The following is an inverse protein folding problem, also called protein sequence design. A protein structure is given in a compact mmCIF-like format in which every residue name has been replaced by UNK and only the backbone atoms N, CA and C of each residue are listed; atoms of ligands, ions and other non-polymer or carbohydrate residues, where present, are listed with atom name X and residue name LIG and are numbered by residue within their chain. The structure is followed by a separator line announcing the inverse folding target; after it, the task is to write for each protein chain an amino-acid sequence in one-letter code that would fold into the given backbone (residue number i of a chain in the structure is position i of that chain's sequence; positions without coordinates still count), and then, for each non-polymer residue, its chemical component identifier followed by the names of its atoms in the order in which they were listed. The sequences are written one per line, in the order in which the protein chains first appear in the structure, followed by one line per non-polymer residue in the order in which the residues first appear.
data_IF_701573363695
#
_entry.id   IF_701573363695
#
_cell.length_a   1.000
_cell.length_b   1.000
_cell.length_c   1.000
_cell.angle_alpha   90.00
_cell.angle_beta   90.00
_cell.angle_gamma   90.00
#
_symmetry.space_group_name_H-M   'P 1'
#
loop_
_entity.id
_entity.type
_entity.pdbx_description
1 polymer ?
#
# COMPACT_ATOMS: atom_id res chain seq x y z
N UNK A 1 -48.32 -47.08 -28.82
CA UNK A 1 -48.65 -45.60 -28.17
C UNK A 1 -48.19 -45.78 -27.08
N UNK A 2 -47.32 -44.80 -26.51
CA UNK A 2 -47.03 -44.29 -24.69
C UNK A 2 -46.12 -43.59 -25.25
N UNK A 3 -45.92 -42.15 -26.15
CA UNK A 3 -45.35 -41.41 -26.15
C UNK A 3 -45.56 -40.62 -25.44
N UNK A 4 -46.78 -39.76 -25.35
CA UNK A 4 -47.51 -38.49 -25.19
C UNK A 4 -47.43 -38.37 -23.47
N UNK A 5 -47.53 -39.45 -22.85
CA UNK A 5 -48.06 -38.90 -21.31
C UNK A 5 -46.39 -39.07 -20.83
N UNK A 6 -45.45 -39.23 -21.41
CA UNK A 6 -44.07 -39.07 -20.97
C UNK A 6 -43.62 -37.41 -20.95
N UNK A 7 -44.24 -37.29 -21.90
CA UNK A 7 -43.92 -35.79 -22.29
C UNK A 7 -44.33 -34.29 -21.66
N UNK A 8 -45.82 -34.66 -21.10
CA UNK A 8 -46.89 -34.30 -20.24
C UNK A 8 -46.06 -34.28 -18.39
N UNK A 9 -45.99 -35.39 -18.57
CA UNK A 9 -44.88 -35.78 -17.13
C UNK A 9 -43.81 -34.77 -16.60
N UNK A 10 -43.31 -34.77 -17.91
CA UNK A 10 -42.04 -33.92 -17.60
C UNK A 10 -42.15 -32.45 -17.53
N UNK A 11 -43.30 -31.67 -18.45
CA UNK A 11 -43.59 -30.40 -18.52
C UNK A 11 -44.46 -29.77 -17.23
N UNK A 12 -44.82 -30.67 -16.28
CA UNK A 12 -45.54 -30.63 -15.31
C UNK A 12 -44.35 -30.53 -14.05
N UNK A 13 -43.49 -31.02 -13.71
CA UNK A 13 -42.06 -31.11 -13.26
C UNK A 13 -41.27 -29.74 -13.44
N UNK A 14 -41.06 -29.37 -14.49
CA UNK A 14 -40.25 -28.39 -14.78
C UNK A 14 -41.35 -26.84 -14.45
N UNK A 15 -42.60 -26.62 -14.46
CA UNK A 15 -43.44 -25.69 -14.36
C UNK A 15 -43.49 -24.97 -13.03
N UNK A 16 -43.35 -25.78 -11.98
CA UNK A 16 -42.62 -25.01 -10.78
C UNK A 16 -41.34 -24.77 -10.36
N UNK A 17 -40.31 -25.25 -10.78
CA UNK A 17 -38.96 -24.68 -10.77
C UNK A 17 -38.58 -23.28 -11.88
N UNK A 18 -39.50 -23.29 -13.12
CA UNK A 18 -39.67 -21.92 -13.59
C UNK A 18 -39.82 -20.43 -12.69
N UNK A 19 -41.16 -21.17 -12.08
CA UNK A 19 -42.19 -20.02 -11.67
C UNK A 19 -41.17 -19.96 -10.30
N UNK A 20 -40.43 -20.23 -9.58
CA UNK A 20 -39.40 -20.17 -8.43
C UNK A 20 -37.97 -19.70 -9.07
N UNK A 21 -37.67 -19.70 -9.96
CA UNK A 21 -36.52 -19.08 -10.56
C UNK A 21 -36.91 -17.48 -11.27
N UNK A 22 -38.27 -17.32 -11.40
CA UNK A 22 -38.67 -16.36 -12.04
C UNK A 22 -38.96 -15.44 -10.78
N UNK A 23 -39.59 -15.56 -9.28
CA UNK A 23 -39.82 -15.19 -8.78
C UNK A 23 -37.98 -14.62 -7.80
N UNK A 24 -37.35 -15.76 -7.88
CA UNK A 24 -36.29 -15.31 -7.37
C UNK A 24 -35.05 -14.24 -8.08
N UNK A 25 -35.89 -14.40 -9.66
CA UNK A 25 -35.22 -13.15 -10.52
C UNK A 25 -35.55 -11.83 -10.08
N UNK A 26 -36.58 -11.77 -9.84
CA UNK A 26 -37.90 -10.15 -9.72
C UNK A 26 -37.54 -9.69 -8.18
N UNK A 27 -37.26 -10.94 -7.08
CA UNK A 27 -36.57 -10.44 -6.01
C UNK A 27 -35.45 -9.73 -5.85
N UNK A 28 -34.41 -10.72 -6.37
CA UNK A 28 -32.99 -9.93 -6.96
C UNK A 28 -32.91 -9.18 -7.60
N UNK A 29 -33.34 -8.36 -8.60
CA UNK A 29 -33.63 -7.07 -9.33
C UNK A 29 -34.18 -5.69 -8.52
N UNK A 30 -35.80 -6.50 -7.49
CA UNK A 30 -36.10 -5.39 -6.74
C UNK A 30 -34.89 -5.21 -5.64
N UNK A 31 -34.27 -6.04 -5.04
CA UNK A 31 -33.10 -5.46 -4.28
C UNK A 31 -31.63 -4.72 -4.72
N UNK A 32 -31.63 -4.85 -6.00
CA UNK A 32 -30.88 -4.26 -6.67
C UNK A 32 -30.98 -3.16 -6.90
N UNK A 33 -32.38 -2.96 -7.46
CA UNK A 33 -32.96 -1.58 -7.23
C UNK A 33 -33.23 -0.61 -6.57
N UNK A 34 -33.20 -1.29 -5.30
CA UNK A 34 -33.60 -0.98 -3.85
C UNK A 34 -32.22 -0.20 -3.34
N UNK A 35 -30.94 -1.26 -3.56
CA UNK A 35 -29.56 -0.52 -3.34
C UNK A 35 -29.09 0.79 -4.20
N UNK A 36 -29.11 0.36 -5.04
CA UNK A 36 -28.86 1.62 -6.40
C UNK A 36 -29.79 2.78 -5.85
N UNK A 37 -31.29 3.18 -5.29
CA UNK A 37 -31.55 3.93 -5.31
C UNK A 37 -31.38 4.72 -3.61
N UNK A 38 -30.68 3.42 -2.63
CA UNK A 38 -30.55 4.17 -1.87
C UNK A 38 -28.51 4.58 -1.63
N UNK A 39 -28.27 4.21 -2.53
CA UNK A 39 -26.69 4.26 -2.93
C UNK A 39 -27.10 6.15 -3.97
N UNK A 40 -27.98 6.14 -4.66
CA UNK A 40 -28.11 7.51 -5.19
C UNK A 40 -28.92 8.94 -4.13
N UNK A 41 -29.58 8.14 -3.56
CA UNK A 41 -30.08 8.82 -2.47
C UNK A 41 -29.08 9.10 -1.22
N UNK A 42 -27.77 8.66 -1.60
CA UNK A 42 -26.38 8.71 -0.63
C UNK A 42 -25.54 9.71 -1.64
N UNK A 43 -25.56 9.55 -2.52
CA UNK A 43 -24.75 10.49 -2.99
C UNK A 43 -25.53 11.68 -3.35
N UNK A 44 -27.08 11.80 -3.58
CA UNK A 44 -27.57 13.21 -3.68
C UNK A 44 -27.38 13.60 -2.07
N UNK A 45 -27.70 13.23 -1.09
CA UNK A 45 -27.70 13.46 0.77
C UNK A 45 -26.01 14.52 0.51
N UNK A 46 -24.98 13.43 0.06
CA UNK A 46 -23.73 14.40 -0.07
C UNK A 46 -23.33 15.24 -0.95
N UNK A 47 -23.72 15.52 -1.85
CA UNK A 47 -23.70 16.45 -2.72
C UNK A 47 -24.56 17.47 -2.35
N UNK A 48 -25.66 17.77 -2.01
CA UNK A 48 -26.68 18.63 -1.11
C UNK A 48 -25.90 19.23 0.16
N UNK A 49 -25.44 18.28 0.89
CA UNK A 49 -24.41 18.98 2.23
C UNK A 49 -23.36 19.33 1.70
N UNK A 50 -22.21 19.27 0.83
CA UNK A 50 -21.59 20.16 0.61
C UNK A 50 -21.91 21.51 -0.31
N UNK A 51 -22.74 21.58 -0.99
CA UNK A 51 -23.23 22.84 -1.21
C UNK A 51 -24.01 23.59 -0.17
N UNK A 52 -24.84 22.97 0.73
CA UNK A 52 -25.11 24.03 2.48
C UNK A 52 -23.83 24.39 2.85
N UNK A 53 -22.87 23.56 2.88
CA UNK A 53 -21.32 23.45 3.74
C UNK A 53 -20.63 24.88 2.91
N UNK A 54 -21.19 25.52 1.93
CA UNK A 54 -20.32 26.28 0.81
C UNK A 54 -19.03 25.53 0.52
N UNK A 55 -18.67 24.41 1.08
CA UNK A 55 -17.23 23.57 0.70
C UNK A 55 -16.50 23.44 -0.72
N UNK A 56 -17.80 23.74 -1.82
CA UNK A 56 -17.61 23.76 -3.44
C UNK A 56 -16.74 24.99 -3.95
N UNK A 57 -16.56 26.09 -2.91
CA UNK A 57 -15.76 27.34 -3.19
C UNK A 57 -14.45 26.96 -3.51
N UNK A 58 -13.97 26.82 -4.51
CA UNK A 58 -12.56 26.37 -5.36
C UNK A 58 -11.14 27.44 -5.12
N UNK A 59 -11.55 28.32 -4.16
CA UNK A 59 -10.64 29.80 -3.34
C UNK A 59 -10.84 30.67 -4.62
N UNK A 60 -10.25 31.85 -4.55
CA UNK A 60 -9.89 32.87 -4.99
C UNK A 60 -8.60 32.58 -5.91
N UNK A 61 -9.72 32.79 -7.22
CA UNK A 61 -8.49 32.80 -8.41
C UNK A 61 -7.86 30.97 -8.92
N UNK A 62 -8.32 29.57 -9.11
CA UNK A 62 -8.24 28.71 -8.79
C UNK A 62 -7.43 28.48 -10.01
N UNK A 63 -7.95 28.97 -11.01
CA UNK A 63 -6.81 28.31 -12.27
C UNK A 63 -5.83 29.79 -12.18
N UNK A 64 -5.72 30.59 -12.38
CA UNK A 64 -4.40 31.52 -12.04
C UNK A 64 -2.98 31.18 -10.89
N UNK A 65 -3.88 30.22 -9.78
CA UNK A 65 -2.63 29.74 -8.65
C UNK A 65 -2.42 28.35 -9.36
N UNK A 66 -3.01 27.54 -10.34
CA UNK A 66 -3.09 26.20 -11.04
C UNK A 66 -1.82 26.17 -11.91
N UNK A 67 -2.11 27.13 -12.75
CA UNK A 67 -1.19 27.97 -13.69
C UNK A 67 -0.09 27.95 -13.63
N UNK A 68 0.22 29.17 -12.23
CA UNK A 68 1.56 29.67 -11.65
C UNK A 68 2.39 28.59 -10.85
N UNK A 69 1.80 27.42 -10.33
CA UNK A 69 2.00 26.52 -9.90
C UNK A 69 2.51 25.07 -10.88
N UNK A 70 1.53 24.84 -11.72
CA UNK A 70 2.36 24.42 -12.54
C UNK A 70 3.29 24.92 -13.61
N UNK A 71 3.73 25.74 -14.08
CA UNK A 71 4.73 26.77 -14.11
C UNK A 71 6.02 26.40 -13.74
N UNK A 72 5.96 26.78 -12.21
CA UNK A 72 6.78 26.41 -11.28
C UNK A 72 7.38 24.60 -10.99
N UNK A 73 6.35 23.94 -11.20
CA UNK A 73 6.39 22.66 -10.74
C UNK A 73 7.16 22.28 -12.10
N UNK A 74 6.68 22.47 -13.35
CA UNK A 74 7.47 22.26 -14.79
C UNK A 74 9.12 22.75 -15.21
N UNK A 75 9.46 23.37 -13.89
CA UNK A 75 11.05 23.63 -13.58
C UNK A 75 11.57 23.04 -12.52
N UNK A 76 11.93 22.00 -12.51
CA UNK A 76 12.69 20.96 -11.06
C UNK A 76 13.74 21.98 -10.89
N UNK A 77 14.14 21.58 -9.73
CA UNK A 77 15.24 22.62 -9.14
C UNK A 77 16.23 22.50 -9.09
N UNK A 78 16.69 20.82 -9.50
CA UNK A 78 18.13 20.24 -10.31
C UNK A 78 18.65 20.71 -11.14
N UNK A 79 17.98 21.91 -12.07
CA UNK A 79 18.44 22.51 -13.13
C UNK A 79 18.87 23.69 -12.62
N UNK A 80 18.32 24.32 -11.52
CA UNK A 80 19.33 25.85 -10.79
C UNK A 80 20.35 25.00 -10.09
N UNK A 81 21.32 24.00 -10.30
CA UNK A 81 22.76 23.88 -10.18
C UNK A 81 23.30 24.37 -11.29
N UNK A 82 22.72 24.60 -12.57
CA UNK A 82 23.29 25.02 -13.65
C UNK A 82 22.97 26.18 -14.36
N UNK A 83 21.71 26.44 -14.21
CA UNK A 83 21.05 27.76 -14.69
C UNK A 83 20.84 28.42 -14.06
N UNK A 84 20.72 28.25 -12.34
CA UNK A 84 20.28 29.02 -11.27
C UNK A 84 21.16 30.41 -11.14
N UNK A 85 20.73 31.51 -10.65
CA UNK A 85 20.95 33.11 -10.60
C UNK A 85 22.28 32.45 -9.26
N UNK A 86 23.53 33.08 -9.24
CA UNK A 86 24.50 33.41 -8.09
C UNK A 86 24.04 34.21 -7.35
N UNK A 87 23.30 35.10 -7.46
CA UNK A 87 23.01 36.67 -6.14
C UNK A 87 21.25 36.68 -6.78
N UNK A 88 20.86 35.62 -5.97
CA UNK A 88 19.36 35.66 -5.58
C UNK A 88 19.34 37.05 -4.50
N UNK A 89 18.82 38.09 -4.82
CA UNK A 89 18.65 39.01 -3.67
C UNK A 89 17.24 38.98 -3.30
N UNK A 90 16.80 38.80 -2.24
CA UNK A 90 15.23 38.89 -1.32
C UNK A 90 15.14 40.73 -0.94
N UNK A 91 14.53 41.24 -1.73
CA UNK A 91 14.26 42.27 -1.24
C UNK A 91 13.07 43.04 -0.49
N UNK A 92 13.28 43.39 0.95
CA UNK A 92 11.65 44.22 1.70
C UNK A 92 10.86 44.68 0.93
N UNK A 93 9.68 44.92 1.21
CA UNK A 93 8.60 46.08 0.68
C UNK A 93 9.44 47.08 0.62
N UNK A 94 10.36 47.78 1.82
CA UNK A 94 11.08 48.56 1.36
C UNK A 94 12.37 49.05 0.48
N UNK A 95 12.25 47.89 -0.61
CA UNK A 95 13.64 47.78 -1.58
C UNK A 95 14.63 47.23 -0.79
N UNK A 96 14.89 47.00 0.70
CA UNK A 96 16.24 46.80 1.05
C UNK A 96 16.39 46.02 1.15
N UNK A 97 17.69 45.34 0.53
CA UNK A 97 18.00 44.06 -0.03
C UNK A 97 18.24 43.24 1.93
N UNK A 98 17.59 41.90 2.11
CA UNK A 98 17.48 41.37 3.39
C UNK A 98 18.39 40.08 3.38
N UNK A 99 18.60 39.70 2.18
CA UNK A 99 19.38 38.40 2.14
C UNK A 99 19.71 38.50 0.51
N UNK A 100 21.11 38.17 0.43
CA UNK A 100 21.73 37.72 -1.14
C UNK A 100 22.20 36.02 -0.73
N UNK A 101 21.37 35.29 -1.58
CA UNK A 101 21.59 33.82 -1.70
C UNK A 101 22.25 33.25 -2.74
N UNK A 102 23.38 32.40 -2.94
CA UNK A 102 23.57 31.48 -4.10
C UNK A 102 22.47 30.45 -4.36
N UNK A 103 21.76 30.43 -5.50
CA UNK A 103 20.60 29.52 -5.52
C UNK A 103 21.61 28.42 -6.15
N UNK A 104 22.56 28.22 -6.92
CA UNK A 104 23.67 27.48 -7.52
C UNK A 104 24.11 26.83 -6.32
N UNK A 105 24.54 26.86 -5.25
CA UNK A 105 25.29 26.14 -3.82
C UNK A 105 24.01 26.03 -3.11
N UNK A 106 23.27 26.71 -3.12
CA UNK A 106 21.47 26.13 -2.07
C UNK A 106 21.12 24.57 -2.94
N UNK A 107 20.87 24.79 -4.09
CA UNK A 107 20.39 23.52 -4.93
C UNK A 107 21.42 22.47 -4.90
N UNK A 108 22.90 23.04 -4.95
CA UNK A 108 23.31 21.74 -4.92
C UNK A 108 23.55 21.08 -3.61
N UNK A 109 23.71 21.68 -2.44
CA UNK A 109 23.50 20.80 -1.12
C UNK A 109 21.75 20.55 -0.81
N UNK A 110 20.77 20.96 -1.46
CA UNK A 110 19.73 20.38 -1.73
C UNK A 110 19.92 18.98 -2.15
N UNK A 111 20.43 19.04 -3.35
CA UNK A 111 20.71 17.37 -4.01
C UNK A 111 21.81 16.47 -3.05
N UNK A 112 22.62 17.09 -2.32
CA UNK A 112 23.43 16.20 -1.70
C UNK A 112 22.51 15.91 -0.50
N UNK A 113 21.29 16.43 -0.10
CA UNK A 113 20.79 15.37 1.25
C UNK A 113 19.56 14.93 0.75
N UNK A 114 19.49 14.92 -1.05
CA UNK A 114 18.69 13.60 -1.51
C UNK A 114 18.72 12.71 -1.16
N UNK A 115 20.69 12.31 -1.53
CA UNK A 115 20.96 11.17 -2.06
C UNK A 115 20.74 10.35 -0.72
N UNK A 116 21.10 11.44 1.00
CA UNK A 116 21.17 11.36 2.44
C UNK A 116 19.69 10.50 2.44
N UNK A 117 18.60 11.34 2.12
CA UNK A 117 17.09 11.24 2.25
C UNK A 117 16.45 9.94 1.26
N UNK A 118 17.17 9.37 0.39
CA UNK A 118 16.38 8.55 0.02
C UNK A 118 17.06 7.14 0.61
N UNK A 119 18.29 7.28 0.73
CA UNK A 119 19.11 5.66 1.63
C UNK A 119 18.18 5.76 3.07
N UNK A 120 17.77 6.70 3.29
CA UNK A 120 17.16 6.89 4.76
C UNK A 120 15.81 6.26 4.49
N UNK A 121 15.04 6.71 3.10
CA UNK A 121 13.81 6.15 2.79
C UNK A 121 13.66 4.16 2.76
N UNK A 122 14.74 3.83 2.18
CA UNK A 122 15.40 2.80 1.64
C UNK A 122 15.52 1.75 2.98
N UNK A 123 16.53 2.18 3.77
CA UNK A 123 16.54 2.00 5.21
C UNK A 123 15.28 1.47 5.88
N UNK A 124 14.00 2.42 5.84
CA UNK A 124 12.84 2.27 6.84
C UNK A 124 11.83 1.54 6.25
N UNK A 125 11.79 1.20 4.48
CA UNK A 125 11.29 0.08 3.98
C UNK A 125 11.95 -1.31 4.41
N UNK A 126 13.08 -1.38 4.09
CA UNK A 126 13.95 -2.51 3.95
C UNK A 126 14.02 -3.26 5.34
N UNK A 127 13.89 -2.59 6.57
CA UNK A 127 14.23 -3.08 7.64
C UNK A 127 12.63 -2.94 7.79
N UNK A 128 12.10 -2.36 7.54
CA UNK A 128 10.36 -2.33 8.68
C UNK A 128 9.94 -4.00 7.47
N UNK A 129 9.88 -4.05 6.36
CA UNK A 129 9.57 -5.46 5.90
C UNK A 129 10.24 -6.91 6.11
N UNK A 130 11.55 -6.13 6.37
CA UNK A 130 12.26 -7.44 7.15
C UNK A 130 11.66 -7.94 8.46
N UNK A 131 11.96 -7.01 9.34
CA UNK A 131 11.08 -7.01 10.47
C UNK A 131 9.41 -7.52 11.00
N UNK A 132 8.89 -7.04 9.70
CA UNK A 132 7.41 -7.37 9.39
C UNK A 132 7.63 -9.28 9.09
N UNK A 133 8.37 -9.45 8.48
CA UNK A 133 8.36 -11.19 7.70
C UNK A 133 8.85 -11.66 8.78
N UNK A 134 10.02 -11.54 9.84
CA UNK A 134 10.35 -11.99 11.20
C UNK A 134 9.39 -12.26 12.00
N UNK A 135 8.12 -11.41 12.39
CA UNK A 135 7.41 -11.05 13.11
C UNK A 135 5.92 -12.02 12.24
N UNK A 136 5.89 -11.59 11.48
CA UNK A 136 4.65 -12.39 10.34
C UNK A 136 5.10 -13.91 10.17
N UNK A 137 6.03 -14.36 9.89
CA UNK A 137 6.21 -15.43 9.93
C UNK A 137 5.73 -16.52 10.82
N UNK A 138 5.94 -16.64 12.14
CA UNK A 138 5.37 -17.76 12.94
C UNK A 138 3.92 -17.24 12.78
N UNK A 139 3.63 -15.87 12.81
CA UNK A 139 2.03 -15.70 13.14
C UNK A 139 1.07 -16.41 12.15
N UNK A 140 1.94 -16.11 10.61
CA UNK A 140 1.48 -16.71 9.90
C UNK A 140 1.14 -18.57 9.61
N UNK A 141 2.20 -18.89 9.83
CA UNK A 141 2.13 -20.13 10.17
C UNK A 141 0.94 -21.23 11.21
N UNK A 142 1.05 -19.91 12.28
CA UNK A 142 0.12 -20.64 13.41
C UNK A 142 -1.09 -19.91 12.82
N UNK A 143 -1.64 -19.64 12.33
CA UNK A 143 -2.79 -19.29 11.32
C UNK A 143 -3.68 -19.74 10.52
N UNK A 144 -2.48 -20.17 9.68
CA UNK A 144 -2.87 -21.67 8.34
C UNK A 144 -3.94 -22.71 9.44
N UNK A 145 -4.80 -22.96 8.83
CA UNK A 145 -5.68 -24.19 8.77
C UNK A 145 -5.20 -25.61 8.75
N UNK A 146 -4.31 -25.58 7.91
CA UNK A 146 -3.76 -26.94 7.77
C UNK A 146 -2.83 -27.33 8.72
N UNK A 147 -2.28 -26.48 9.28
CA UNK A 147 -1.27 -26.49 10.41
C UNK A 147 -2.06 -26.67 11.69
N UNK A 148 -2.11 -28.18 12.23
CA UNK A 148 -2.64 -28.23 13.37
C UNK A 148 -2.44 -27.57 14.99
N UNK A 149 -2.79 -26.09 14.90
CA UNK A 149 -1.97 -25.32 16.17
C UNK A 149 -3.59 -25.35 17.07
N UNK A 150 -3.20 -25.47 18.16
CA UNK A 150 -4.20 -25.30 19.06
C UNK A 150 -5.12 -24.17 18.98
N UNK A 151 -6.54 -24.66 18.38
CA UNK A 151 -7.86 -23.65 18.64
C UNK A 151 -7.61 -21.99 18.76
N UNK A 152 -7.49 -21.97 20.56
CA UNK A 152 -7.19 -20.25 20.76
C UNK A 152 -5.98 -20.06 20.58
N UNK A 153 -4.80 -20.72 19.60
CA UNK A 153 -3.45 -19.70 19.45
C UNK A 153 -3.99 -19.52 18.17
N UNK A 154 -4.51 -20.19 17.17
CA UNK A 154 -4.54 -19.60 15.78
C UNK A 154 -5.63 -19.18 15.85
N UNK A 155 -6.51 -18.98 16.65
CA UNK A 155 -7.67 -17.71 16.75
C UNK A 155 -7.10 -16.62 17.16
N UNK A 156 -5.92 -16.20 18.19
CA UNK A 156 -5.52 -15.14 18.63
C UNK A 156 -4.67 -14.67 17.54
N UNK A 157 -3.64 -15.27 16.69
CA UNK A 157 -2.61 -15.29 15.45
C UNK A 157 -3.45 -14.58 14.14
N UNK A 158 -4.50 -15.34 14.01
CA UNK A 158 -5.67 -14.77 13.34
C UNK A 158 -5.98 -13.38 13.54
N UNK A 159 -6.11 -13.41 14.80
CA UNK A 159 -7.09 -12.06 15.45
C UNK A 159 -6.34 -10.60 15.14
N UNK A 160 -4.96 -10.93 16.01
CA UNK A 160 -4.00 -10.29 15.75
C UNK A 160 -3.06 -9.71 14.73
N UNK A 161 -3.43 -10.90 13.41
CA UNK A 161 -2.97 -10.37 11.86
C UNK A 161 -4.28 -9.61 11.54
N UNK A 162 -5.23 -9.86 11.71
CA UNK A 162 -6.61 -9.09 11.22
C UNK A 162 -6.47 -7.39 11.92
N UNK A 163 -6.25 -7.00 13.18
CA UNK A 163 -6.03 -5.72 13.66
C UNK A 163 -5.00 -5.17 12.84
N UNK A 164 -3.59 -5.84 12.93
CA UNK A 164 -2.52 -5.21 12.40
C UNK A 164 -2.41 -4.82 11.12
N UNK A 165 -3.50 -5.36 10.03
CA UNK A 165 -3.50 -4.83 8.67
C UNK A 165 -4.71 -4.06 8.55
N UNK A 166 -5.78 -3.78 9.21
CA UNK A 166 -7.04 -2.93 9.13
C UNK A 166 -6.52 -1.43 9.54
N UNK A 167 -5.50 -1.50 10.97
CA UNK A 167 -5.01 -0.24 10.88
C UNK A 167 -3.50 0.15 9.51
N UNK A 168 -3.66 1.39 9.29
CA UNK A 168 -3.26 2.13 8.71
C UNK A 168 -2.00 2.40 8.61
N UNK A 169 -0.76 2.60 7.80
CA UNK A 169 1.00 2.32 8.27
C UNK A 169 1.07 3.92 9.18
N UNK A 170 0.00 4.77 8.38
CA UNK A 170 0.46 6.10 8.90
C UNK A 170 -0.37 6.30 10.36
N UNK A 171 -1.32 5.51 10.82
CA UNK A 171 -1.80 5.47 12.12
C UNK A 171 -0.58 5.05 13.13
N UNK A 172 -0.54 4.35 12.52
CA UNK A 172 0.51 3.01 13.54
C UNK A 172 1.99 4.46 13.37
N UNK A 173 2.20 4.97 12.87
CA UNK A 173 3.48 5.87 12.25
C UNK A 173 3.02 7.19 13.33
N UNK A 174 2.13 7.26 13.82
CA UNK A 174 1.74 8.66 14.39
C UNK A 174 1.50 8.68 15.77
N UNK A 175 1.34 7.49 16.05
CA UNK A 175 1.10 6.86 17.46
C UNK A 175 2.59 6.53 18.27
N UNK A 176 3.56 5.95 16.93
CA UNK A 176 5.09 5.30 17.77
C UNK A 176 5.38 6.68 17.49
N UNK A 177 5.34 7.54 16.67
CA UNK A 177 6.15 8.94 17.48
C UNK A 177 5.78 9.87 18.22
N UNK A 178 4.29 9.71 18.70
CA UNK A 178 3.88 9.78 20.06
C UNK A 178 4.45 9.37 21.15
N UNK A 179 4.67 7.50 20.84
CA UNK A 179 5.69 7.42 22.25
C UNK A 179 7.43 7.06 22.13
N UNK A 180 7.71 7.20 20.59
CA UNK A 180 9.48 6.80 20.97
C UNK A 180 9.94 8.64 19.83
N UNK A 181 9.27 9.42 19.35
CA UNK A 181 9.48 11.21 19.03
C UNK A 181 10.45 10.09 17.83
N UNK A 182 10.42 11.72 16.85
CA UNK A 182 10.21 11.76 15.46
C UNK A 182 11.84 11.34 15.41
N UNK A 183 11.94 10.28 14.12
CA UNK A 183 12.78 9.72 13.55
C UNK A 183 12.60 8.49 12.55
N UNK A 184 13.45 7.67 12.36
CA UNK A 184 13.60 6.55 10.90
C UNK A 184 13.11 5.20 11.76
N UNK A 185 13.47 4.96 13.57
CA UNK A 185 13.10 4.25 13.93
C UNK A 185 11.89 3.89 14.53
N UNK A 186 10.56 5.29 14.48
CA UNK A 186 9.17 5.08 14.20
C UNK A 186 8.71 4.38 12.88
N UNK A 187 9.03 5.30 11.64
CA UNK A 187 8.83 4.47 10.45
C UNK A 187 9.35 3.06 10.36
N UNK A 188 10.15 2.27 10.79
CA UNK A 188 10.56 1.54 10.84
C UNK A 188 9.60 0.36 11.59
N UNK A 189 9.23 0.80 12.91
CA UNK A 189 7.77 -0.12 13.67
C UNK A 189 7.10 -0.06 13.02
N UNK A 190 6.30 1.31 12.49
CA UNK A 190 5.50 1.73 12.04
C UNK A 190 4.72 0.32 10.86
N UNK A 191 5.97 0.35 9.93
CA UNK A 191 5.82 -0.62 8.54
C UNK A 191 5.64 -1.97 9.40
N UNK A 192 6.54 -2.02 10.10
CA UNK A 192 6.52 -3.12 10.53
C UNK A 192 5.37 -4.04 11.37
N UNK A 193 4.77 -3.41 11.97
CA UNK A 193 3.35 -3.99 12.33
C UNK A 193 2.30 -3.63 11.41
N UNK A 194 1.88 -3.07 10.62
CA UNK A 194 1.44 -2.90 9.63
C UNK A 194 0.86 -4.09 8.80
N UNK A 195 2.15 -4.03 7.91
CA UNK A 195 3.17 -4.90 7.05
C UNK A 195 3.23 -6.52 7.68
N UNK A 196 3.31 -6.45 9.31
CA UNK A 196 3.49 -8.55 9.85
C UNK A 196 1.79 -8.96 9.39
N UNK A 197 0.59 -7.91 9.82
CA UNK A 197 -0.33 -8.45 9.56
C UNK A 197 -0.70 -8.83 8.37
N UNK A 198 -0.58 -7.99 7.24
CA UNK A 198 -0.62 -8.46 5.46
C UNK A 198 1.16 -9.36 5.28
N UNK A 199 1.46 -9.35 5.67
CA UNK A 199 2.48 -10.39 5.28
C UNK A 199 2.17 -12.00 5.73
N UNK A 200 1.60 -11.91 7.07
CA UNK A 200 1.62 -12.87 7.98
C UNK A 200 -0.01 -13.54 7.11
N UNK A 201 -0.70 -12.78 6.56
CA UNK A 201 -2.08 -13.23 6.03
C UNK A 201 -1.50 -13.96 4.63
N UNK A 202 -0.78 -13.30 3.64
CA UNK A 202 -0.79 -13.81 2.69
C UNK A 202 -0.04 -15.47 2.77
N UNK A 203 1.06 -15.13 3.76
CA UNK A 203 1.53 -16.36 3.78
C UNK A 203 0.95 -17.58 4.38
N UNK A 204 0.08 -17.15 5.01
CA UNK A 204 -1.37 -18.80 5.48
C UNK A 204 -1.65 -18.88 4.57
N UNK A 205 -2.21 -17.84 3.61
CA UNK A 205 -2.86 -18.30 2.09
C UNK A 205 -1.95 -19.06 1.23
N UNK A 206 -1.01 -18.61 1.72
CA UNK A 206 0.46 -19.73 0.38
C UNK A 206 0.46 -20.96 0.88
N UNK A 207 0.34 -20.53 2.66
CA UNK A 207 0.59 -22.35 3.29
C UNK A 207 -0.98 -23.39 2.87
N UNK A 208 -2.08 -22.77 2.96
CA UNK A 208 -3.47 -23.57 2.90
C UNK A 208 -3.54 -23.73 1.12
N UNK A 209 -3.33 -23.28 0.58
CA UNK A 209 -3.61 -23.53 -0.87
C UNK A 209 -2.07 -24.16 -1.63
N UNK A 210 -1.22 -25.00 -0.22
CA UNK A 210 0.16 -25.52 -1.07
C UNK A 210 -0.77 -27.31 -1.86
N UNK A 211 -0.07 -27.55 -2.61
CA UNK A 211 -0.22 -28.85 -3.21
C UNK A 211 0.42 -30.15 -2.11
N UNK A 212 -0.83 -30.91 -1.62
CA UNK A 212 -0.38 -31.87 -0.93
C UNK A 212 0.45 -33.24 -1.19
N UNK A 213 0.16 -33.35 -2.56
CA UNK A 213 0.62 -34.70 -3.29
C UNK A 213 1.92 -34.59 -3.23
N UNK A 214 2.78 -33.70 -2.97
CA UNK A 214 4.58 -33.80 -3.16
C UNK A 214 4.45 -34.23 -1.56
N UNK A 215 4.20 -33.96 -0.16
CA UNK A 215 4.49 -33.94 0.81
C UNK A 215 3.77 -35.31 1.03
N UNK A 216 2.55 -35.69 0.45
CA UNK A 216 2.36 -37.30 1.21
C UNK A 216 3.21 -37.99 0.11
N UNK A 217 3.77 -37.95 -0.80
CA UNK A 217 4.82 -38.79 -1.49
C UNK A 217 5.98 -38.66 -0.32
N UNK A 218 6.50 -38.03 -0.20
CA UNK A 218 7.53 -37.76 0.48
C UNK A 218 7.19 -38.43 2.26
N UNK A 219 6.14 -38.10 2.53
CA UNK A 219 5.51 -39.26 3.83
C UNK A 219 5.62 -40.30 4.06
N UNK A 220 5.05 -40.70 2.76
CA UNK A 220 4.61 -42.28 2.61
C UNK A 220 5.95 -43.14 2.72
N UNK A 221 7.45 -42.64 2.42
CA UNK A 221 9.12 -42.99 2.38
C UNK A 221 9.43 -42.95 4.02
N UNK A 222 8.21 -42.87 4.72
CA UNK A 222 8.78 -43.28 6.60
C UNK A 222 9.56 -41.86 6.85
N UNK A 223 9.78 -41.09 6.17
CA UNK A 223 9.98 -39.46 6.78
C UNK A 223 9.93 -38.77 7.46
N UNK A 224 10.50 -38.35 8.63
CA UNK A 224 9.92 -37.98 10.24
C UNK A 224 9.28 -36.68 9.29
N UNK A 225 8.49 -35.86 10.58
CA UNK A 225 7.70 -34.55 10.42
C UNK A 225 8.74 -33.41 10.20
N UNK A 226 10.14 -33.89 10.27
CA UNK A 226 11.19 -32.56 9.95
C UNK A 226 11.98 -32.76 9.16
N UNK A 227 12.02 -34.04 8.60
CA UNK A 227 11.90 -34.19 7.05
C UNK A 227 11.26 -34.04 6.39
N UNK A 228 10.14 -33.96 6.43
CA UNK A 228 8.43 -34.00 4.69
C UNK A 228 8.95 -32.47 4.90
N UNK A 229 8.94 -31.79 6.21
CA UNK A 229 8.90 -29.72 6.44
C UNK A 229 10.54 -29.68 5.57
N UNK A 230 11.41 -30.06 5.39
CA UNK A 230 12.59 -29.42 4.88
C UNK A 230 12.55 -30.00 3.81
N UNK A 231 11.98 -30.84 3.36
CA UNK A 231 11.98 -31.68 1.98
C UNK A 231 10.93 -31.09 1.00
N UNK A 232 10.16 -30.85 1.36
CA UNK A 232 8.80 -31.21 0.74
C UNK A 232 8.05 -30.04 1.12
N UNK A 233 7.81 -28.93 2.01
CA UNK A 233 7.20 -28.22 2.47
C UNK A 233 7.81 -27.10 2.54
N UNK A 234 8.97 -26.52 3.04
CA UNK A 234 9.71 -25.40 2.81
C UNK A 234 10.08 -25.37 1.07
N UNK A 235 10.68 -26.37 0.36
CA UNK A 235 10.87 -25.88 -1.20
C UNK A 235 9.67 -25.13 -1.78
N UNK A 236 8.60 -26.05 -1.17
CA UNK A 236 7.44 -25.67 -1.90
C UNK A 236 6.70 -24.07 -1.67
N UNK A 237 6.91 -23.74 -0.44
CA UNK A 237 7.22 -22.55 -0.04
C UNK A 237 7.89 -21.66 -0.05
N UNK A 238 9.06 -21.74 -0.59
CA UNK A 238 10.00 -20.59 -0.21
C UNK A 238 9.60 -19.61 -2.05
N UNK A 239 9.43 -19.95 -3.35
CA UNK A 239 9.13 -19.05 -3.88
C UNK A 239 7.61 -17.92 -3.61
N UNK A 240 6.89 -18.71 -2.95
CA UNK A 240 5.89 -18.27 -2.83
C UNK A 240 6.34 -16.66 -1.99
N UNK A 241 7.22 -17.50 -0.47
CA UNK A 241 7.47 -16.87 0.74
C UNK A 241 8.43 -15.43 -0.25
N UNK A 242 9.13 -15.68 -0.57
CA UNK A 242 9.99 -14.67 -1.89
C UNK A 242 9.28 -13.67 -2.36
N UNK A 243 8.17 -14.18 -3.06
CA UNK A 243 7.37 -13.43 -4.17
C UNK A 243 6.38 -12.47 -3.08
N UNK A 244 6.09 -12.64 -2.19
CA UNK A 244 5.01 -11.74 -0.81
C UNK A 244 5.98 -10.87 -0.58
N UNK A 245 7.14 -11.50 0.06
CA UNK A 245 8.06 -10.34 0.55
C UNK A 245 8.76 -9.71 -0.23
N UNK A 246 8.98 -9.49 -1.76
CA UNK A 246 9.20 -8.66 -2.48
C UNK A 246 8.04 -7.55 -2.67
N UNK A 247 6.82 -8.33 -3.21
CA UNK A 247 5.87 -7.18 -3.19
C UNK A 247 5.65 -6.33 -1.98
N UNK A 248 5.68 -7.15 -0.76
CA UNK A 248 5.22 -6.20 0.60
C UNK A 248 6.51 -5.12 0.58
N UNK A 249 7.54 -5.38 0.21
CA UNK A 249 9.03 -4.62 0.02
C UNK A 249 8.90 -3.64 -0.59
N UNK A 250 8.14 -3.98 -1.82
CA UNK A 250 7.90 -2.85 -2.77
C UNK A 250 6.82 -1.87 -2.26
N UNK A 251 5.73 -2.39 -2.01
CA UNK A 251 4.82 -1.59 -1.41
C UNK A 251 5.28 -0.59 -0.52
N UNK A 252 6.38 -1.21 0.79
CA UNK A 252 6.80 -0.35 1.95
C UNK A 252 7.76 0.56 1.03
N UNK A 253 8.58 0.15 0.25
CA UNK A 253 8.90 1.93 -0.49
C UNK A 253 8.15 3.07 -0.99
N UNK A 254 7.05 2.73 -1.37
CA UNK A 254 5.96 3.88 -1.19
C UNK A 254 5.83 4.52 0.28
N UNK A 255 4.91 3.74 0.96
CA UNK A 255 4.64 4.18 2.13
C UNK A 255 5.43 4.41 3.16
N UNK A 256 6.83 4.33 3.18
CA UNK A 256 7.86 5.13 4.06
C UNK A 256 8.29 6.43 3.65
N UNK A 257 7.63 6.59 1.62
CA UNK A 257 7.68 8.37 1.98
C UNK A 257 7.10 9.25 2.22
N UNK A 258 5.72 8.22 2.24
CA UNK A 258 4.52 8.77 3.19
C UNK A 258 4.42 9.08 4.87
N UNK A 259 5.31 8.17 5.04
CA UNK A 259 5.57 8.18 6.93
C UNK A 259 6.69 9.15 6.85
N UNK A 260 7.42 9.38 5.91
CA UNK A 260 8.35 11.01 6.26
C UNK A 260 7.61 12.11 6.77
N UNK A 261 6.22 12.31 6.07
CA UNK A 261 5.71 13.35 5.87
C UNK A 261 5.11 13.40 7.49
N UNK A 262 5.00 12.90 8.44
CA UNK A 262 5.09 12.49 9.80
C UNK A 262 6.07 12.48 10.73
N UNK A 263 7.13 12.92 10.18
CA UNK A 263 8.66 13.24 10.66
C UNK A 263 9.08 11.54 10.97
N UNK A 264 8.86 10.67 10.51
CA UNK A 264 9.77 9.49 10.25
C UNK A 264 11.12 9.66 9.62
N UNK A 265 11.35 10.74 8.37
CA UNK A 265 12.52 11.11 7.96
C UNK A 265 12.78 10.56 6.48
N UNK A 266 13.92 10.45 6.04
CA UNK A 266 14.11 10.47 4.59
C UNK A 266 13.33 11.34 3.44
N UNK A 267 13.10 11.03 2.36
CA UNK A 267 11.99 11.92 1.26
C UNK A 267 10.89 12.46 1.52
N UNK A 268 10.31 11.88 2.83
CA UNK A 268 8.73 12.70 2.67
C UNK A 268 9.02 13.84 3.72
N UNK A 269 10.43 14.06 4.88
CA UNK A 269 10.37 14.89 5.19
C UNK A 269 10.95 16.19 4.36
N UNK A 270 11.72 16.35 3.19
CA UNK A 270 11.85 17.09 2.43
C UNK A 270 10.85 17.39 1.41
N UNK A 271 9.79 16.80 1.53
CA UNK A 271 8.72 16.82 0.42
C UNK A 271 7.73 17.52 1.36
N UNK A 272 7.52 17.34 2.95
CA UNK A 272 6.79 17.81 3.52
C UNK A 272 7.65 19.53 3.94
N UNK A 273 9.00 19.49 3.92
CA UNK A 273 9.25 21.04 4.08
C UNK A 273 8.59 21.74 2.66
N UNK A 274 9.15 21.39 1.59
CA UNK A 274 9.14 21.76 0.01
C UNK A 274 7.88 22.22 -0.47
N UNK A 275 6.73 21.34 0.57
CA UNK A 275 4.92 21.72 0.44
C UNK A 275 5.15 22.97 1.45
N UNK A 276 5.50 23.11 2.70
CA UNK A 276 5.23 24.02 3.38
C UNK A 276 5.96 25.06 3.68
N UNK A 277 7.10 25.33 2.55
CA UNK A 277 7.81 26.61 2.21
C UNK A 277 6.84 26.87 0.43
N UNK A 278 6.21 26.19 0.11
CA UNK A 278 5.92 26.47 -1.25
C UNK A 278 6.72 26.41 -2.12
N UNK A 279 8.00 25.20 -1.96
CA UNK A 279 9.02 25.47 -3.35
C UNK A 279 8.84 24.55 -4.60
N UNK A 280 7.82 24.64 -5.11
CA UNK A 280 7.16 24.05 -6.02
C UNK A 280 8.48 23.03 -7.20
N UNK A 281 9.63 24.31 -6.80
CA UNK A 281 10.60 23.33 -7.91
C UNK A 281 11.20 22.50 -7.36
N UNK A 282 11.63 22.59 -6.24
CA UNK A 282 12.12 21.40 -4.85
C UNK A 282 11.03 20.21 -5.27
N UNK A 283 9.97 20.59 -4.95
CA UNK A 283 8.77 19.70 -5.03
C UNK A 283 9.12 18.66 -6.37
N UNK A 284 8.89 19.39 -7.35
CA UNK A 284 9.15 18.77 -8.44
C UNK A 284 10.47 17.71 -8.30
N UNK A 285 11.39 18.07 -8.01
CA UNK A 285 12.78 17.34 -8.18
C UNK A 285 12.66 16.03 -7.11
N UNK A 286 12.13 16.36 -5.98
CA UNK A 286 11.63 15.63 -5.10
C UNK A 286 10.62 14.31 -6.04
N UNK A 287 9.54 14.17 -6.15
CA UNK A 287 8.54 13.78 -7.10
C UNK A 287 9.18 12.73 -8.12
N UNK A 288 9.90 13.76 -8.96
CA UNK A 288 10.97 12.61 -9.76
C UNK A 288 11.78 12.00 -9.51
N UNK A 289 12.29 12.24 -8.24
CA UNK A 289 13.67 11.70 -7.65
C UNK A 289 12.36 10.04 -6.74
N UNK A 290 11.54 10.55 -6.43
CA UNK A 290 10.50 9.31 -5.99
C UNK A 290 9.87 8.47 -6.91
N UNK A 291 9.62 8.85 -8.06
CA UNK A 291 9.23 7.98 -9.18
C UNK A 291 10.27 7.31 -9.33
N UNK A 292 11.51 7.56 -9.93
CA UNK A 292 12.72 7.11 -10.27
C UNK A 292 13.42 5.93 -9.31
N UNK A 293 13.14 6.31 -8.20
CA UNK A 293 13.01 4.88 -7.18
C UNK A 293 12.28 4.29 -7.14
N UNK A 294 11.21 4.23 -7.08
CA UNK A 294 9.93 2.98 -6.88
C UNK A 294 10.35 2.50 -8.12
N UNK A 295 10.30 2.92 -9.91
CA UNK A 295 10.31 2.31 -10.86
C UNK A 295 11.57 1.70 -10.93
N UNK A 296 12.95 1.56 -10.33
CA UNK A 296 14.03 1.06 -10.24
C UNK A 296 14.09 0.03 -8.88
N UNK A 297 13.06 0.11 -8.02
CA UNK A 297 13.26 -0.86 -6.92
C UNK A 297 11.73 -1.96 -8.04
N UNK A 298 11.43 -1.68 -8.30
CA UNK A 298 9.43 -1.82 -9.45
C UNK A 298 10.39 -3.13 -10.00
N UNK A 299 11.68 -2.88 -11.03
CA UNK A 299 12.10 -3.61 -12.01
C UNK A 299 12.85 -4.16 -11.26
N UNK A 300 13.76 -3.95 -9.98
CA UNK A 300 15.04 -4.90 -9.32
C UNK A 300 13.84 -6.32 -8.60
N UNK A 301 12.96 -6.09 -8.16
CA UNK A 301 11.93 -7.01 -7.89
C UNK A 301 11.66 -7.62 -8.91
N UNK A 302 10.92 -7.42 -9.98
CA UNK A 302 10.25 -8.32 -10.85
C UNK A 302 11.49 -9.13 -11.52
N UNK A 303 13.14 -8.73 -11.05
CA UNK A 303 14.14 -9.39 -12.15
C UNK A 303 14.17 -10.59 -10.88
N UNK A 304 14.42 -10.06 -9.85
CA UNK A 304 14.78 -11.43 -8.45
C UNK A 304 13.42 -12.43 -8.66
N UNK A 305 12.28 -11.72 -8.97
CA UNK A 305 11.25 -12.67 -8.84
C UNK A 305 11.21 -13.83 -10.30
N UNK A 306 11.56 -13.42 -11.35
CA UNK A 306 11.81 -14.19 -12.62
C UNK A 306 12.75 -14.94 -12.68
N UNK A 307 14.12 -14.80 -11.35
CA UNK A 307 15.21 -15.64 -11.20
C UNK A 307 14.93 -16.64 -10.31
N UNK A 308 13.51 -16.43 -9.37
CA UNK A 308 13.26 -17.80 -8.27
C UNK A 308 12.05 -18.80 -8.91
N UNK A 309 11.12 -17.97 -9.63
CA UNK A 309 9.89 -18.29 -9.86
C UNK A 309 10.34 -19.04 -11.28
#
# INVERSE_FOLDING_TARGET
MNTSSHIADKSAAVAPLIDRASVRWYGARRQAALLMLLYGCLIAACVVSLFHAGDLSLGRKPWQNLMATAGELSRPSFLDVWFGNPQLEYKSDDGSVLRVEDQRASEARFLASLGGAIWTTLKIATLGSLLAAILGAPLGFLSAKNMHAPWPVAWFARRLLDVCRSIHTLVFGLLIVGIIGLGPMAGILAIALHSMGTWGKLYAESIETLDMRPIEAVRATGATPTQVFLFAVWPALLPNFISNHLYIWEYNIRDSTVLGLIGAGGLGLLLSEAVSLFQWGRLATLLIAIVLMVVAFDALSRRIRASVL
#
